data_IF_829727424466
#
_entry.id   IF_829727424466
#
_cell.length_a   1.000
_cell.length_b   1.000
_cell.length_c   1.000
_cell.angle_alpha   90.00
_cell.angle_beta   90.00
_cell.angle_gamma   90.00
#
_symmetry.space_group_name_H-M   'P 1'
#
loop_
_entity.id
_entity.type
_entity.pdbx_description
1 polymer ?
#
# COMPACT_ATOMS: atom_id res chain seq x y z
N UNK A 1 -9.65 10.29 -5.17
CA UNK A 1 -8.65 9.56 -4.61
C UNK A 1 -8.15 10.45 -3.44
N UNK A 2 -8.09 9.63 -2.19
CA UNK A 2 -7.55 10.30 -0.82
C UNK A 2 -6.62 11.64 -0.99
N UNK A 3 -6.90 12.32 0.08
CA UNK A 3 -5.44 13.45 -0.25
C UNK A 3 -4.42 13.52 0.87
N UNK A 4 -3.27 13.49 0.55
CA UNK A 4 -2.09 13.67 1.25
C UNK A 4 -2.13 14.52 2.28
N UNK A 5 -2.02 14.75 3.77
CA UNK A 5 -2.08 15.51 4.66
C UNK A 5 -0.91 15.74 5.10
N UNK A 6 -0.07 16.86 5.09
CA UNK A 6 0.93 17.48 5.34
C UNK A 6 0.72 17.89 6.89
N UNK A 7 1.98 18.41 7.57
CA UNK A 7 1.74 18.68 9.13
C UNK A 7 1.67 19.64 8.65
N UNK A 8 2.55 20.74 7.96
CA UNK A 8 1.91 22.16 7.47
C UNK A 8 2.00 22.26 5.95
N UNK A 9 0.85 23.35 5.60
CA UNK A 9 0.45 23.72 4.97
C UNK A 9 1.10 23.05 2.95
N UNK A 10 0.37 21.79 2.35
CA UNK A 10 0.86 21.38 1.50
C UNK A 10 -0.50 20.06 1.02
N UNK A 11 -0.39 20.24 -0.34
CA UNK A 11 -1.31 19.20 -1.01
C UNK A 11 -1.40 17.76 -1.89
N UNK A 12 -1.84 17.23 -1.36
CA UNK A 12 -1.32 16.14 -2.87
C UNK A 12 -2.33 14.76 -3.21
N UNK A 13 -2.45 14.11 -3.92
CA UNK A 13 -3.19 12.83 -4.38
C UNK A 13 -2.05 11.70 -4.17
N UNK A 14 -3.36 10.48 -3.32
CA UNK A 14 -2.22 9.11 -3.34
C UNK A 14 -3.30 8.00 -4.10
N UNK A 15 -3.09 7.30 -4.87
CA UNK A 15 -3.85 6.36 -5.29
C UNK A 15 -2.67 4.81 -5.52
N UNK A 16 -3.42 3.61 -4.83
CA UNK A 16 -2.84 2.98 -4.86
C UNK A 16 -3.66 1.26 -5.14
N UNK A 17 -3.40 0.66 -6.09
CA UNK A 17 -4.43 -0.22 -6.75
C UNK A 17 -3.47 -1.97 -6.72
N UNK A 18 -4.13 -3.21 -6.05
CA UNK A 18 -3.82 -4.17 -6.44
C UNK A 18 -4.00 -4.99 -7.68
N UNK A 19 -2.59 -5.39 -8.19
CA UNK A 19 -2.84 -6.06 -9.57
C UNK A 19 -3.61 -7.34 -9.38
N UNK A 20 -4.15 -7.71 -10.32
CA UNK A 20 -4.86 -9.22 -10.90
C UNK A 20 -3.44 -10.05 -10.87
N UNK A 21 -3.35 -11.47 -10.04
CA UNK A 21 -2.59 -12.16 -10.56
C UNK A 21 -3.01 -13.40 -11.17
N UNK A 22 -4.30 -13.56 -11.65
CA UNK A 22 -5.07 -14.93 -11.88
C UNK A 22 -4.66 -15.19 -13.46
N UNK A 23 -4.83 -16.04 -13.67
CA UNK A 23 -5.22 -16.76 -15.14
C UNK A 23 -6.76 -16.40 -15.35
N UNK A 24 -7.12 -15.19 -15.68
CA UNK A 24 -8.69 -15.12 -16.47
C UNK A 24 -8.98 -13.74 -15.47
N UNK A 25 -10.50 -13.60 -15.44
CA UNK A 25 -10.97 -12.26 -15.05
C UNK A 25 -11.23 -13.22 -13.77
N UNK A 26 -11.08 -13.16 -12.42
CA UNK A 26 -12.01 -13.46 -11.37
C UNK A 26 -10.83 -12.10 -10.77
N UNK A 27 -11.80 -12.33 -9.38
CA UNK A 27 -11.93 -11.49 -8.44
C UNK A 27 -10.86 -12.24 -7.35
N UNK A 28 -10.10 -12.79 -7.70
CA UNK A 28 -9.30 -13.93 -6.27
C UNK A 28 -8.13 -14.15 -6.91
N UNK A 29 -7.24 -13.46 -6.06
CA UNK A 29 -5.63 -13.46 -6.00
C UNK A 29 -5.24 -14.91 -6.12
N UNK A 30 -4.54 -15.11 -6.85
CA UNK A 30 -3.92 -16.60 -6.52
C UNK A 30 -2.67 -16.68 -5.50
N UNK A 31 -2.75 -17.15 -4.40
CA UNK A 31 -1.91 -17.04 -3.14
C UNK A 31 -0.32 -17.80 -3.95
N UNK A 32 -0.60 -18.60 -4.80
CA UNK A 32 0.86 -19.17 -4.91
C UNK A 32 1.93 -18.39 -6.04
N UNK A 33 1.81 -17.14 -6.20
CA UNK A 33 1.73 -16.45 -7.21
C UNK A 33 2.10 -14.79 -6.15
N UNK A 34 3.11 -14.03 -6.90
CA UNK A 34 3.36 -12.60 -6.26
C UNK A 34 2.27 -11.77 -6.23
N UNK A 35 1.81 -11.22 -5.71
CA UNK A 35 0.89 -10.08 -5.18
C UNK A 35 1.34 -8.75 -5.69
N UNK A 36 1.10 -8.36 -6.87
CA UNK A 36 1.63 -6.40 -7.01
C UNK A 36 0.53 -5.55 -6.61
N UNK A 37 0.65 -4.62 -5.60
CA UNK A 37 0.23 -3.32 -5.50
C UNK A 37 1.18 -2.06 -6.05
N UNK A 38 0.64 -1.56 -7.07
CA UNK A 38 0.79 -0.55 -7.26
C UNK A 38 0.91 0.84 -6.84
N UNK A 39 1.37 1.96 -6.13
CA UNK A 39 1.15 2.71 -5.73
C UNK A 39 2.21 4.36 -6.37
N UNK A 40 1.44 5.16 -6.21
CA UNK A 40 1.78 6.57 -7.32
C UNK A 40 1.14 7.88 -6.34
N UNK A 41 1.85 8.53 -6.47
CA UNK A 41 1.67 9.96 -5.72
C UNK A 41 2.17 11.17 -6.37
N UNK A 42 1.33 12.23 -5.92
CA UNK A 42 1.71 13.37 -6.05
C UNK A 42 1.91 14.60 -5.34
N UNK A 43 2.88 15.36 -4.88
CA UNK A 43 2.91 16.47 -3.85
C UNK A 43 2.60 18.00 -5.04
N UNK A 44 2.11 19.04 -4.52
CA UNK A 44 2.36 20.11 -4.90
C UNK A 44 3.99 20.75 -5.10
N UNK A 45 4.23 21.77 -5.55
CA UNK A 45 5.51 22.24 -5.51
C UNK A 45 6.38 22.92 -4.76
N UNK A 46 5.53 23.38 -3.90
CA UNK A 46 6.09 23.95 -1.98
C UNK A 46 6.44 22.96 -1.58
N UNK A 47 5.66 21.82 -1.25
CA UNK A 47 5.93 20.71 -0.68
C UNK A 47 7.14 19.97 -1.19
N UNK A 48 7.66 19.86 -2.47
CA UNK A 48 8.56 19.57 -2.95
C UNK A 48 10.15 20.35 -2.62
N UNK A 49 9.88 21.17 -2.55
CA UNK A 49 10.70 22.37 -2.55
C UNK A 49 11.32 22.31 -0.36
N UNK A 50 10.67 21.62 0.16
CA UNK A 50 10.79 21.70 1.68
C UNK A 50 11.15 20.60 2.39
N UNK A 51 10.33 19.49 1.61
CA UNK A 51 10.92 18.24 2.22
C UNK A 51 11.44 17.51 1.90
N UNK A 52 12.21 17.19 3.15
CA UNK A 52 13.33 16.01 2.80
C UNK A 52 13.25 14.60 3.45
N UNK A 53 14.14 13.78 2.78
CA UNK A 53 14.08 12.30 3.82
C UNK A 53 13.94 11.60 2.80
N UNK A 54 12.34 10.79 3.21
CA UNK A 54 11.77 9.45 1.77
C UNK A 54 10.37 9.23 2.34
N UNK A 55 10.07 8.59 1.66
CA UNK A 55 8.81 7.99 1.82
C UNK A 55 8.65 6.49 1.76
N UNK A 56 7.92 5.89 3.06
CA UNK A 56 7.91 4.74 2.98
C UNK A 56 6.34 4.20 2.85
N UNK A 57 5.62 3.20 1.78
CA UNK A 57 4.47 2.46 1.71
C UNK A 57 4.72 1.15 2.07
N UNK A 58 3.71 1.12 2.89
CA UNK A 58 3.32 -0.54 3.38
C UNK A 58 2.24 -0.94 3.05
N UNK A 59 1.66 -1.89 2.95
CA UNK A 59 0.67 -2.42 2.91
C UNK A 59 0.40 -3.09 4.17
N UNK A 60 -1.17 -3.23 4.00
CA UNK A 60 -1.69 -4.32 5.48
C UNK A 60 -2.51 -4.90 5.09
N UNK A 61 -3.17 -6.06 5.27
CA UNK A 61 -4.30 -7.09 5.27
C UNK A 61 -4.72 -7.18 6.29
N UNK A 62 -5.96 -6.81 6.81
CA UNK A 62 -7.29 -7.56 7.47
C UNK A 62 -7.82 -8.53 7.21
N UNK A 63 -8.00 -9.25 8.39
CA UNK A 63 -9.20 -10.35 7.69
C UNK A 63 -10.02 -9.82 7.61
N UNK A 64 -11.01 -10.73 7.15
CA UNK A 64 -12.57 -10.56 7.17
C UNK A 64 -13.17 -12.03 8.07
N UNK A 65 -13.38 -11.76 9.53
CA UNK A 65 -14.32 -12.94 9.86
C UNK A 65 -12.49 -13.48 11.10
N UNK A 66 -12.33 -14.61 11.42
CA UNK A 66 -11.26 -15.32 12.22
C UNK A 66 -10.21 -14.86 11.54
N UNK A 67 -8.99 -13.89 11.52
CA UNK A 67 -7.46 -14.22 11.28
C UNK A 67 -6.58 -13.26 12.02
N UNK A 68 -5.40 -12.99 11.30
CA UNK A 68 -4.59 -11.96 11.71
C UNK A 68 -4.71 -10.59 11.00
N UNK A 69 -4.05 -9.81 11.31
CA UNK A 69 -3.46 -7.84 10.74
C UNK A 69 -1.74 -8.83 10.27
N UNK A 70 -2.12 -8.81 8.51
CA UNK A 70 -0.85 -9.35 8.20
C UNK A 70 -0.07 -7.81 7.72
N UNK A 71 1.01 -7.84 7.72
CA UNK A 71 1.84 -7.07 6.86
C UNK A 71 2.25 -7.54 5.58
N UNK A 72 1.89 -6.74 4.95
CA UNK A 72 1.93 -7.66 2.93
C UNK A 72 3.57 -7.00 3.18
N UNK A 73 4.75 -7.75 3.43
CA UNK A 73 6.23 -7.53 2.80
C UNK A 73 6.48 -7.00 1.19
N UNK A 74 7.29 -6.43 1.05
CA UNK A 74 8.54 -5.77 1.99
C UNK A 74 7.68 -4.51 1.78
N UNK A 75 7.98 -3.31 3.09
CA UNK A 75 7.45 -2.06 3.50
C UNK A 75 9.06 -1.50 1.87
N UNK A 76 8.01 -0.56 0.87
CA UNK A 76 8.55 -0.02 0.21
C UNK A 76 9.67 1.53 0.33
N UNK A 77 10.89 1.82 0.05
CA UNK A 77 11.42 3.08 0.41
C UNK A 77 11.59 3.95 -0.58
N UNK A 78 11.07 5.32 -0.37
CA UNK A 78 11.40 5.97 -2.38
C UNK A 78 12.01 7.80 -1.69
N UNK A 79 13.10 7.71 -1.90
CA UNK A 79 13.65 8.61 -1.58
C UNK A 79 13.23 10.36 -2.48
N UNK A 80 13.18 11.19 -1.16
CA UNK A 80 12.36 12.20 -1.66
C UNK A 80 13.25 12.96 -2.66
N UNK A 81 13.34 13.56 -3.34
CA UNK A 81 14.48 13.74 -4.58
C UNK A 81 14.20 15.05 -5.47
N UNK A 82 13.18 15.96 -4.35
CA UNK A 82 12.59 17.65 -4.72
C UNK A 82 11.92 17.31 -6.15
N UNK A 83 11.21 15.94 -6.67
CA UNK A 83 10.38 15.84 -7.45
C UNK A 83 9.07 16.10 -7.45
N UNK A 84 7.79 16.53 -7.24
CA UNK A 84 6.22 16.22 -7.03
C UNK A 84 5.91 14.98 -7.74
N UNK A 85 6.65 14.02 -8.54
CA UNK A 85 5.77 12.60 -8.62
C UNK A 85 6.25 11.54 -8.01
N UNK A 86 5.90 10.52 -7.72
CA UNK A 86 6.70 9.36 -6.85
C UNK A 86 5.46 8.44 -7.42
N UNK A 87 6.15 7.38 -7.32
CA UNK A 87 5.59 5.98 -7.07
C UNK A 87 6.54 4.75 -7.14
N UNK A 88 5.93 3.47 -6.63
CA UNK A 88 6.70 1.93 -6.27
C UNK A 88 5.66 1.07 -6.60
N UNK A 89 5.76 -0.21 -6.25
CA UNK A 89 5.60 -1.16 -6.53
C UNK A 89 5.94 -2.31 -5.16
N UNK A 90 5.05 -2.53 -4.52
CA UNK A 90 5.69 -3.58 -3.68
C UNK A 90 5.01 -5.15 -4.20
N UNK A 91 5.91 -6.16 -4.15
CA UNK A 91 5.94 -7.22 -4.78
C UNK A 91 5.66 -8.24 -3.28
N UNK A 92 4.80 -8.61 -3.26
CA UNK A 92 4.29 -9.46 -2.04
C UNK A 92 4.67 -10.90 -2.39
N UNK A 93 5.88 -11.40 -1.67
CA UNK A 93 6.19 -13.15 -2.13
C UNK A 93 4.51 -13.98 -2.41
N UNK A 94 4.65 -14.69 -2.97
CA UNK A 94 4.33 -15.69 -2.48
C UNK A 94 3.91 -16.64 -1.52
N UNK A 95 2.57 -17.50 -1.65
CA UNK A 95 2.30 -17.48 0.13
C UNK A 95 2.43 -16.87 1.34
N UNK A 96 2.08 -15.93 1.16
CA UNK A 96 2.17 -14.73 2.04
C UNK A 96 0.98 -15.30 2.79
N UNK A 97 -0.43 -14.90 2.24
CA UNK A 97 -1.73 -15.80 2.34
C UNK A 97 -1.62 -17.41 2.20
N UNK A 98 -2.44 -17.84 3.09
CA UNK A 98 -3.06 -19.17 2.89
C UNK A 98 -3.78 -19.25 1.51
N UNK A 99 -3.89 -20.64 1.05
CA UNK A 99 -4.39 -21.04 -0.60
C UNK A 99 -5.74 -21.23 0.08
N UNK A 100 -6.95 -21.13 -0.73
CA UNK A 100 -8.07 -21.28 -0.44
C UNK A 100 -8.67 -21.91 0.78
N UNK A 101 -8.74 -21.08 1.88
CA UNK A 101 -8.71 -21.76 3.50
C UNK A 101 -10.23 -22.35 4.15
N UNK A 102 -10.53 -23.48 4.67
CA UNK A 102 -11.95 -23.60 4.58
C UNK A 102 -12.46 -23.21 5.44
N UNK A 103 -13.90 -22.97 5.69
CA UNK A 103 -14.70 -22.26 6.45
C UNK A 103 -13.94 -22.19 7.71
N UNK A 104 -13.92 -21.31 8.68
CA UNK A 104 -13.47 -20.66 9.74
C UNK A 104 -12.13 -20.40 9.96
N UNK A 105 -11.04 -19.74 8.54
CA UNK A 105 -9.84 -19.07 8.50
C UNK A 105 -10.30 -18.29 7.21
N UNK A 106 -9.76 -17.19 7.19
CA UNK A 106 -10.15 -15.66 6.97
C UNK A 106 -9.56 -15.85 5.24
N UNK A 107 -10.09 -16.11 4.05
CA UNK A 107 -9.82 -16.30 2.87
C UNK A 107 -9.86 -14.94 1.95
N UNK A 108 -10.41 -13.65 2.35
CA UNK A 108 -11.18 -12.47 2.31
C UNK A 108 -10.07 -11.23 3.37
N UNK A 109 -9.59 -10.66 2.31
CA UNK A 109 -8.77 -9.40 2.98
C UNK A 109 -9.35 -7.69 2.69
N UNK A 110 -9.55 -7.39 3.49
CA UNK A 110 -9.45 -5.56 3.08
C UNK A 110 -7.94 -5.25 3.19
N UNK A 111 -7.46 -4.72 2.50
CA UNK A 111 -6.04 -4.17 1.75
C UNK A 111 -5.98 -2.88 1.99
N UNK A 112 -5.24 -2.22 3.11
CA UNK A 112 -4.92 -1.04 3.44
C UNK A 112 -3.49 -0.87 3.17
N UNK A 113 -3.22 0.55 2.31
CA UNK A 113 -2.21 0.69 1.18
C UNK A 113 -1.85 2.32 2.63
N UNK A 114 -0.90 2.08 3.18
CA UNK A 114 -0.01 3.40 4.12
C UNK A 114 0.70 3.99 3.27
N UNK A 115 0.71 4.95 2.80
CA UNK A 115 1.76 6.40 2.69
C UNK A 115 2.29 7.14 3.69
N UNK A 116 3.59 6.92 4.11
CA UNK A 116 4.36 7.46 5.44
C UNK A 116 5.62 8.47 5.00
N UNK A 117 5.75 9.58 5.51
CA UNK A 117 6.86 10.53 5.34
C UNK A 117 7.65 10.52 6.32
N UNK A 118 9.05 10.19 5.75
CA UNK A 118 9.97 10.22 7.37
C UNK A 118 11.38 11.37 6.51
N UNK A 119 10.93 12.15 7.92
CA UNK A 119 11.58 13.83 7.44
C UNK A 119 12.79 13.87 8.27
N UNK A 120 13.89 13.72 7.83
CA UNK A 120 15.24 13.89 8.81
C UNK A 120 15.07 12.70 9.94
N UNK A 121 14.87 11.40 10.17
CA UNK A 121 14.80 10.46 11.44
C UNK A 121 13.18 11.26 12.12
N UNK A 122 12.34 12.19 11.68
CA UNK A 122 10.82 12.43 12.73
C UNK A 122 10.61 11.49 12.03
N UNK A 123 9.39 10.37 12.56
CA UNK A 123 8.60 10.30 12.67
C UNK A 123 7.11 10.87 12.27
N UNK A 124 6.76 11.46 10.79
CA UNK A 124 5.79 12.26 10.53
C UNK A 124 4.39 11.23 10.69
N UNK A 125 3.60 12.00 10.45
CA UNK A 125 1.81 10.99 10.70
C UNK A 125 1.92 10.47 9.48
N UNK A 126 0.88 9.62 9.39
CA UNK A 126 -0.14 9.37 8.33
C UNK A 126 -0.02 10.27 7.16
N UNK A 127 0.94 10.33 5.99
CA UNK A 127 0.70 11.26 4.87
C UNK A 127 -0.48 11.22 4.25
N UNK A 128 -0.60 9.61 3.67
CA UNK A 128 -2.34 9.08 3.12
C UNK A 128 -2.70 7.63 3.70
N UNK A 129 -3.70 7.29 3.37
CA UNK A 129 -4.03 5.78 3.09
C UNK A 129 -5.01 5.79 1.94
N UNK A 130 -4.87 4.33 1.31
CA UNK A 130 -5.48 4.10 0.22
C UNK A 130 -6.27 2.58 0.54
N UNK A 131 -7.37 2.22 -0.31
CA UNK A 131 -7.73 1.01 0.76
C UNK A 131 -7.73 0.27 -1.11
N UNK A 132 -7.94 -0.96 -1.01
CA UNK A 132 -8.25 -1.86 -2.12
C UNK A 132 -9.84 -2.27 -2.37
N UNK A 133 -10.28 -2.70 -3.21
CA UNK A 133 -11.74 -3.75 -2.80
C UNK A 133 -11.59 -4.75 -1.76
N UNK A 134 -12.76 -5.21 -1.17
CA UNK A 134 -12.32 -6.67 -0.86
C UNK A 134 -11.67 -7.50 -1.94
N UNK A 135 -10.58 -8.58 -1.53
CA UNK A 135 -10.21 -9.28 -2.72
C UNK A 135 -10.59 -10.18 -1.66
N UNK A 136 -10.54 -11.86 -2.50
CA UNK A 136 -10.65 -13.26 -2.20
C UNK A 136 -8.98 -13.44 -2.50
N UNK A 137 -8.50 -14.15 -1.75
CA UNK A 137 -7.18 -14.80 -1.75
C UNK A 137 -7.43 -16.20 -1.83
N UNK A 138 -6.80 -16.78 -2.67
CA UNK A 138 -6.28 -18.64 -2.39
C UNK A 138 -6.24 -19.03 -3.84
#
# INVERSE_FOLDING_TARGET
MPGIQFPEQGSGTFAAKVLDNSVGTTNVLEASKPIKIEAVWQIDAESARVLGGRWEVAAYAESIGPGAEILMPPVQTVPLNGGTNYGTVIVVPPNTFPDNPAPGASGVYKIVIVLLLRNFGNITDVAAIDEAPLLRIG
#
